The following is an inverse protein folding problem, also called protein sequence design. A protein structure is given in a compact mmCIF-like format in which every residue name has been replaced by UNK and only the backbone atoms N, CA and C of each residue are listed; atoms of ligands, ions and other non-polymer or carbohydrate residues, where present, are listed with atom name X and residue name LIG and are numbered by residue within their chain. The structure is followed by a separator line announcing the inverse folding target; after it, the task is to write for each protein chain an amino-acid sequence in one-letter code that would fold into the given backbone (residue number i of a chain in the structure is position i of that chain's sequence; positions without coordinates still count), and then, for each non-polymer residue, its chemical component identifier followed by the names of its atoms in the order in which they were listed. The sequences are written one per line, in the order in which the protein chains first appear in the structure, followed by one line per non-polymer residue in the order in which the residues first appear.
data_IF_975382375903
#
_entry.id   IF_975382375903
#
_cell.length_a   1.000
_cell.length_b   1.000
_cell.length_c   1.000
_cell.angle_alpha   90.00
_cell.angle_beta   90.00
_cell.angle_gamma   90.00
#
_symmetry.space_group_name_H-M   'P 1'
#
loop_
_entity.id
_entity.type
_entity.pdbx_description
1 polymer ?
#
# COMPACT_ATOMS: atom_id res chain seq x y z
N UNK A 1 0.89 -27.36 8.52
CA UNK A 1 -0.59 -26.21 8.46
C UNK A 1 -1.42 -25.89 7.04
N UNK A 2 -2.45 -25.86 7.05
CA UNK A 2 -3.34 -26.06 5.84
C UNK A 2 -3.70 -24.56 5.39
N UNK A 3 -3.68 -23.72 3.87
CA UNK A 3 -3.75 -22.65 3.85
C UNK A 3 -4.75 -22.27 2.14
N UNK A 4 -5.45 -22.10 2.36
CA UNK A 4 -6.52 -22.30 0.98
C UNK A 4 -6.75 -23.82 0.49
N UNK A 5 -6.90 -24.55 1.05
CA UNK A 5 -6.73 -25.92 0.42
C UNK A 5 -5.41 -26.74 0.61
N UNK A 6 -4.29 -26.00 0.23
CA UNK A 6 -3.23 -26.35 0.46
C UNK A 6 -2.25 -26.56 1.75
N UNK A 7 -1.77 -28.11 1.91
CA UNK A 7 -0.81 -28.17 2.71
C UNK A 7 0.47 -27.71 2.87
N UNK A 8 0.67 -26.78 3.82
CA UNK A 8 2.08 -26.26 3.88
C UNK A 8 2.85 -27.05 5.26
N UNK A 9 4.61 -27.65 4.51
CA UNK A 9 5.14 -28.34 5.91
C UNK A 9 5.38 -27.66 6.19
N UNK A 10 6.55 -28.17 7.37
CA UNK A 10 7.61 -27.39 8.22
C UNK A 10 8.76 -27.41 7.24
N UNK A 11 9.64 -26.02 7.48
CA UNK A 11 10.82 -25.51 6.29
C UNK A 11 10.25 -24.77 5.25
N UNK A 12 9.02 -25.06 4.91
CA UNK A 12 8.31 -24.34 3.42
C UNK A 12 8.30 -22.64 3.97
N UNK A 13 8.91 -21.86 2.67
CA UNK A 13 8.90 -20.57 2.90
C UNK A 13 7.35 -20.09 1.96
N UNK A 14 6.58 -19.11 3.31
CA UNK A 14 5.70 -18.58 2.50
C UNK A 14 5.76 -16.81 2.16
N UNK A 15 5.36 -16.52 1.10
CA UNK A 15 5.57 -14.82 0.69
C UNK A 15 3.91 -14.47 0.89
N UNK A 16 3.68 -13.31 1.39
CA UNK A 16 2.56 -12.61 2.16
C UNK A 16 2.51 -11.63 0.81
N UNK A 17 1.49 -11.38 0.27
CA UNK A 17 1.68 -10.30 -0.99
C UNK A 17 0.42 -9.19 -0.91
N UNK A 18 0.62 -8.33 0.42
CA UNK A 18 -0.02 -7.37 0.69
C UNK A 18 -0.40 -6.65 -0.68
N UNK A 19 0.09 -6.16 -1.45
CA UNK A 19 -0.52 -5.57 -2.25
C UNK A 19 -1.51 -6.20 -3.40
N UNK A 20 -1.21 -8.07 -3.89
CA UNK A 20 -1.94 -8.31 -4.29
C UNK A 20 -3.46 -8.35 -3.31
N UNK A 21 -3.22 -8.94 -2.29
CA UNK A 21 -4.07 -8.83 -1.54
C UNK A 21 -5.02 -7.79 -1.50
N UNK A 22 -4.48 -6.54 -1.52
CA UNK A 22 -5.59 -5.37 -1.17
C UNK A 22 -6.32 -4.89 -2.54
N UNK A 23 -6.09 -5.84 -3.81
CA UNK A 23 -6.39 -5.49 -5.16
C UNK A 23 -7.32 -6.46 -5.51
N UNK A 24 -7.30 -7.50 -4.26
CA UNK A 24 -8.38 -8.85 -4.97
C UNK A 24 -10.12 -8.03 -5.10
N UNK A 25 -10.31 -8.78 -5.94
CA UNK A 25 -11.83 -8.24 -7.02
C UNK A 25 -12.95 -8.57 -6.00
N UNK A 26 -12.37 -10.24 -5.64
CA UNK A 26 -13.32 -10.44 -4.41
C UNK A 26 -13.73 -9.73 -2.91
N UNK A 27 -12.69 -9.16 -3.32
CA UNK A 27 -12.53 -8.28 -1.67
C UNK A 27 -12.76 -6.69 -1.56
N UNK A 28 -12.46 -6.08 -2.59
CA UNK A 28 -12.19 -4.87 -2.86
C UNK A 28 -13.31 -4.47 -4.50
N UNK A 29 -14.34 -3.73 -4.15
CA UNK A 29 -14.46 -3.36 -5.78
C UNK A 29 -14.12 -2.42 -6.44
N UNK A 30 -13.46 -2.44 -7.82
CA UNK A 30 -12.78 -1.41 -8.41
C UNK A 30 -11.31 -1.42 -7.93
N UNK A 31 -11.00 -2.52 -6.97
CA UNK A 31 -9.68 -2.65 -6.65
C UNK A 31 -8.04 -1.77 -7.03
N UNK A 32 -8.40 -1.52 -8.59
CA UNK A 32 -7.25 -1.08 -9.15
C UNK A 32 -7.78 0.77 -9.54
N UNK A 33 -8.76 1.16 -9.00
CA UNK A 33 -9.63 2.52 -8.91
C UNK A 33 -8.78 2.93 -7.69
N UNK A 34 -8.39 4.32 -8.30
CA UNK A 34 -7.85 5.30 -6.94
C UNK A 34 -9.14 5.86 -6.49
N UNK A 35 -9.67 6.22 -5.55
CA UNK A 35 -10.96 6.67 -4.71
C UNK A 35 -10.81 6.76 -3.09
N UNK A 36 -10.61 8.50 -3.40
CA UNK A 36 -10.38 9.51 -1.88
C UNK A 36 -11.75 8.66 -1.12
N UNK A 37 -13.26 8.45 -1.80
CA UNK A 37 -14.05 8.22 -0.78
C UNK A 37 -14.42 7.09 -0.38
N UNK A 38 -13.46 6.03 -0.81
CA UNK A 38 -13.59 4.46 -0.36
C UNK A 38 -13.69 4.23 1.41
N UNK A 39 -14.83 4.08 1.59
CA UNK A 39 -15.33 3.77 2.61
C UNK A 39 -14.79 2.41 3.16
N UNK A 40 -14.10 1.24 2.41
CA UNK A 40 -13.98 0.57 2.58
C UNK A 40 -12.31 0.45 3.61
N UNK A 41 -12.22 0.19 4.60
CA UNK A 41 -10.86 0.73 5.12
C UNK A 41 -10.29 -0.84 5.53
N UNK A 42 -10.60 -2.17 4.99
CA UNK A 42 -10.13 -3.50 5.55
C UNK A 42 -9.26 -3.75 4.55
N UNK A 43 -8.17 -3.15 4.46
CA UNK A 43 -6.59 -3.20 3.53
C UNK A 43 -5.60 -3.88 4.60
N UNK A 44 -4.68 -4.83 4.30
CA UNK A 44 -4.01 -5.46 5.45
C UNK A 44 -2.70 -4.70 4.76
N UNK A 45 -2.64 -3.75 4.56
CA UNK A 45 -1.05 -2.59 4.11
C UNK A 45 -0.44 -2.53 5.25
N UNK A 46 -0.72 -3.04 6.53
CA UNK A 46 -0.06 -3.02 7.84
C UNK A 46 -0.42 -4.10 8.72
N UNK A 47 -0.22 -5.34 7.75
CA UNK A 47 -0.34 -6.42 8.22
C UNK A 47 -1.62 -6.87 9.16
N UNK A 48 -2.06 -8.06 10.02
CA UNK A 48 -3.06 -8.24 11.17
C UNK A 48 -2.38 -9.11 12.44
N UNK A 49 -3.73 -9.09 12.79
CA UNK A 49 -3.43 -10.02 14.15
C UNK A 49 -2.16 -9.70 15.05
N UNK A 50 -1.38 -10.70 15.92
CA UNK A 50 -0.55 -9.89 16.74
C UNK A 50 0.62 -9.21 15.90
N UNK A 51 1.02 -9.30 14.94
CA UNK A 51 1.61 -8.74 14.23
C UNK A 51 1.18 -7.69 13.36
N UNK A 52 0.61 -6.81 13.75
CA UNK A 52 -0.26 -5.57 13.16
C UNK A 52 1.07 -4.68 13.76
N UNK A 53 1.14 -3.76 12.76
CA UNK A 53 2.78 -2.73 12.38
C UNK A 53 1.85 -2.06 13.93
N UNK A 54 3.04 -2.20 14.48
CA UNK A 54 2.52 -0.64 15.95
C UNK A 54 3.34 0.86 15.48
N UNK A 55 4.23 0.83 14.04
CA UNK A 55 4.30 2.16 13.32
C UNK A 55 2.88 2.65 12.96
N UNK A 56 1.71 1.85 12.87
CA UNK A 56 0.81 2.56 11.64
C UNK A 56 -0.04 3.58 12.13
N UNK A 57 -0.11 4.00 13.58
CA UNK A 57 -0.67 5.66 14.17
C UNK A 57 -0.18 6.64 13.15
N UNK A 58 1.58 6.39 13.64
CA UNK A 58 2.51 7.54 13.28
C UNK A 58 2.25 7.69 11.38
N UNK A 59 2.44 6.52 10.83
CA UNK A 59 2.23 6.33 9.48
C UNK A 59 1.28 7.09 9.00
N UNK A 60 -0.13 6.57 9.32
CA UNK A 60 -0.81 7.58 9.38
C UNK A 60 -1.06 9.08 9.17
N UNK A 61 -0.34 9.48 10.55
CA UNK A 61 -0.28 10.64 10.85
C UNK A 61 0.99 11.52 9.83
N UNK A 62 1.88 11.07 9.40
CA UNK A 62 2.63 11.15 8.37
C UNK A 62 1.67 11.82 7.42
N UNK A 63 1.49 10.50 6.40
CA UNK A 63 0.86 11.02 5.43
C UNK A 63 -0.37 12.06 5.03
N UNK A 64 -1.37 12.13 6.38
CA UNK A 64 -2.23 12.89 6.81
C UNK A 64 -1.42 14.50 6.78
N UNK A 65 -0.92 14.90 7.81
CA UNK A 65 0.49 15.96 7.49
C UNK A 65 0.89 15.90 6.19
N UNK A 66 1.45 15.43 4.96
CA UNK A 66 2.09 15.19 4.26
C UNK A 66 1.06 16.11 2.54
N UNK A 67 -0.46 15.21 3.07
CA UNK A 67 -0.88 15.75 2.38
C UNK A 67 -1.61 16.75 2.42
N UNK A 68 -2.10 17.16 3.61
CA UNK A 68 -2.60 19.01 3.91
C UNK A 68 -1.48 19.60 3.61
N UNK A 69 -0.03 19.56 3.42
CA UNK A 69 1.14 20.51 2.98
C UNK A 69 0.39 20.16 1.68
N UNK A 70 1.18 19.29 1.04
CA UNK A 70 0.28 19.41 -0.28
C UNK A 70 -0.65 19.68 -0.70
N UNK A 71 -2.16 19.61 -0.40
CA UNK A 71 -2.96 20.51 -0.83
C UNK A 71 -2.91 21.50 -0.36
N UNK A 72 -2.36 22.21 0.25
CA UNK A 72 -1.76 23.61 0.41
C UNK A 72 -1.32 24.78 -0.42
N UNK A 73 0.04 23.88 -0.38
CA UNK A 73 0.89 24.67 -1.35
C UNK A 73 1.30 23.93 -2.49
N UNK A 74 0.84 23.18 -3.03
CA UNK A 74 1.46 21.91 -4.30
C UNK A 74 0.06 22.38 -5.44
N UNK A 75 -0.97 23.26 -4.92
CA UNK A 75 -1.59 23.24 -6.18
C UNK A 75 -0.71 23.53 -7.59
N UNK A 76 -1.50 22.76 -8.31
CA UNK A 76 -1.06 22.64 -9.97
C UNK A 76 0.09 22.04 -9.99
N UNK A 77 0.59 21.31 -8.94
CA UNK A 77 2.05 20.39 -9.56
C UNK A 77 1.46 18.94 -9.82
N UNK A 78 2.07 18.79 -11.27
CA UNK A 78 1.90 17.26 -12.13
C UNK A 78 3.45 16.87 -12.14
N UNK A 79 2.72 15.10 -12.51
CA UNK A 79 3.88 14.46 -13.07
C UNK A 79 5.02 14.87 -13.76
N UNK A 80 6.11 15.22 -14.16
CA UNK A 80 7.07 16.13 -14.78
C UNK A 80 7.87 14.79 -15.66
N UNK A 81 7.90 13.33 -15.21
CA UNK A 81 8.10 11.83 -15.75
C UNK A 81 7.42 10.85 -15.13
N UNK A 82 7.27 9.91 -15.53
CA UNK A 82 6.99 8.68 -14.64
C UNK A 82 7.95 8.12 -13.70
N UNK A 83 7.04 7.52 -12.87
CA UNK A 83 7.33 7.38 -11.25
C UNK A 83 8.48 6.47 -11.71
N UNK A 84 9.73 6.90 -11.04
CA UNK A 84 10.96 5.32 -11.02
C UNK A 84 10.33 4.79 -9.93
N UNK A 85 10.45 3.46 -9.47
CA UNK A 85 10.47 2.49 -8.57
C UNK A 85 11.71 1.44 -8.23
N UNK A 86 11.94 1.60 -7.14
CA UNK A 86 13.32 0.35 -6.80
C UNK A 86 12.84 -1.12 -7.26
N UNK A 87 13.74 -1.55 -7.87
CA UNK A 87 13.83 -3.21 -8.14
C UNK A 87 13.69 -4.02 -6.81
N UNK A 88 12.86 -3.74 -5.40
CA UNK A 88 12.70 -4.56 -4.68
C UNK A 88 11.43 -5.25 -4.52
N UNK A 89 11.40 -6.43 -4.77
CA UNK A 89 10.64 -7.73 -4.73
C UNK A 89 8.95 -6.96 -3.41
N UNK A 90 10.25 -6.83 -2.45
CA UNK A 90 9.31 -6.75 -0.85
C UNK A 90 8.83 -5.86 -0.44
N UNK A 91 9.35 -4.51 -0.83
CA UNK A 91 8.78 -3.24 -0.66
C UNK A 91 9.08 -2.27 -2.24
N UNK A 92 8.07 -2.25 -2.83
CA UNK A 92 7.84 -1.39 -3.88
C UNK A 92 8.03 0.20 -3.23
N UNK A 93 9.30 0.65 -2.94
CA UNK A 93 9.51 1.94 -2.63
C UNK A 93 9.71 2.79 -4.18
N UNK A 94 9.58 4.10 -4.13
CA UNK A 94 9.68 5.08 -5.32
C UNK A 94 11.11 5.29 -4.72
N UNK A 95 11.76 5.08 -6.18
CA UNK A 95 13.29 5.74 -6.26
C UNK A 95 13.36 7.20 -6.48
N UNK A 96 12.41 7.68 -7.56
CA UNK A 96 12.08 9.17 -7.83
C UNK A 96 10.86 9.28 -8.16
N UNK A 97 10.09 10.75 -7.48
CA UNK A 97 9.40 11.26 -8.54
C UNK A 97 9.42 12.60 -8.21
N UNK A 98 9.74 12.68 -9.65
CA UNK A 98 9.42 14.42 -10.28
C UNK A 98 8.41 15.29 -10.18
N UNK A 99 8.24 16.30 -10.10
CA UNK A 99 6.95 17.03 -10.06
C UNK A 99 7.63 18.90 -10.38
N UNK A 100 6.25 18.99 -11.36
CA UNK A 100 6.89 20.27 -11.29
C UNK A 100 5.18 21.36 -11.02
N UNK A 101 5.23 22.48 -11.15
CA UNK A 101 4.66 23.58 -10.72
C UNK A 101 4.24 24.37 -12.07
#
# INVERSE_FOLDING_TARGET
VEIGGRQVRVGERIAMLFGSANRDPARFADPDRFDIGRGDTGHIGFGGGTHFCIGAPLARLEVAVSLDRLRRDGAGLELAAEPEYEPFFVIRGLRELRVRS
#
